data_IF_388123440317
#
_entry.id   IF_388123440317
#
_cell.length_a   1.000
_cell.length_b   1.000
_cell.length_c   1.000
_cell.angle_alpha   90.00
_cell.angle_beta   90.00
_cell.angle_gamma   90.00
#
_symmetry.space_group_name_H-M   'P 1'
#
loop_
_entity.id
_entity.type
_entity.pdbx_description
1 polymer ?
#
# COMPACT_ATOMS: atom_id res chain seq x y z
N UNK A 1 1.42 5.61 2.64
CA UNK A 1 2.68 5.22 3.38
C UNK A 1 2.13 4.65 4.64
N UNK A 2 1.47 4.44 5.45
CA UNK A 2 0.70 3.40 6.45
C UNK A 2 0.50 1.94 5.94
N UNK A 3 0.42 2.33 4.97
CA UNK A 3 -0.24 0.62 4.18
C UNK A 3 1.49 0.02 4.02
N UNK A 4 2.78 0.81 3.68
CA UNK A 4 4.05 0.18 3.66
C UNK A 4 4.23 -0.40 4.74
N UNK A 5 4.14 -0.14 5.86
CA UNK A 5 4.44 -0.36 7.12
C UNK A 5 3.69 -1.09 7.52
N UNK A 6 2.44 -1.40 7.38
CA UNK A 6 2.04 -3.14 7.42
C UNK A 6 2.27 -4.49 6.66
N UNK A 7 2.81 -4.23 5.45
CA UNK A 7 3.77 -4.88 4.71
C UNK A 7 5.29 -5.49 5.23
N UNK A 8 5.72 -4.91 5.43
CA UNK A 8 7.22 -4.61 5.58
C UNK A 8 7.99 -4.81 7.00
N UNK A 9 8.69 -5.87 7.38
CA UNK A 9 9.45 -6.00 8.74
C UNK A 9 9.63 -4.78 9.22
N UNK A 10 9.39 -4.40 10.52
CA UNK A 10 9.32 -4.59 11.43
C UNK A 10 7.67 -5.06 12.33
N UNK A 11 6.74 -3.55 11.28
CA UNK A 11 5.53 -4.08 11.85
C UNK A 11 4.80 -4.99 11.19
N UNK A 12 4.81 -5.07 10.10
CA UNK A 12 4.19 -6.39 9.13
C UNK A 12 2.93 -7.17 9.16
N UNK A 13 2.33 -6.26 10.07
CA UNK A 13 1.03 -7.01 10.58
C UNK A 13 0.38 -7.41 9.85
N UNK A 14 -0.06 -7.47 8.19
CA UNK A 14 -0.58 -8.20 6.96
C UNK A 14 0.22 -9.56 7.18
N UNK A 15 1.25 -9.50 6.73
CA UNK A 15 2.14 -10.05 6.79
C UNK A 15 2.29 -11.66 8.03
N UNK A 16 2.02 -11.19 8.86
CA UNK A 16 2.09 -11.98 9.70
C UNK A 16 0.42 -12.09 9.98
N UNK A 17 -0.27 -11.72 9.62
CA UNK A 17 -2.07 -12.36 9.55
C UNK A 17 -1.59 -13.82 8.28
N UNK A 18 -0.90 -13.45 7.41
CA UNK A 18 -0.86 -14.17 6.54
C UNK A 18 -0.25 -15.53 6.79
N UNK A 19 0.91 -15.25 7.64
CA UNK A 19 1.14 -16.39 7.88
C UNK A 19 0.75 -17.63 8.69
N UNK A 20 0.30 -16.85 9.97
CA UNK A 20 -1.03 -17.34 10.80
C UNK A 20 -2.06 -18.16 9.98
N UNK A 21 -2.69 -17.75 8.76
CA UNK A 21 -3.59 -18.46 7.94
C UNK A 21 -2.83 -19.71 6.90
N UNK A 22 -1.41 -19.37 6.44
CA UNK A 22 -0.49 -20.00 6.11
C UNK A 22 0.47 -21.19 6.89
N UNK A 23 0.39 -21.13 7.52
CA UNK A 23 0.91 -22.29 9.38
C UNK A 23 0.46 -23.96 8.69
N UNK A 24 -1.00 -23.87 7.81
CA UNK A 24 -1.61 -24.97 7.80
C UNK A 24 -0.97 -25.64 6.37
N UNK A 25 -0.19 -24.56 5.66
CA UNK A 25 1.07 -25.12 4.83
C UNK A 25 2.31 -25.22 4.36
N UNK A 26 2.71 -24.92 6.30
CA UNK A 26 4.29 -25.05 6.14
C UNK A 26 5.07 -23.98 6.09
N UNK A 27 4.40 -22.71 5.15
CA UNK A 27 4.78 -21.54 4.66
C UNK A 27 5.59 -20.96 5.82
N UNK A 28 7.10 -20.89 5.27
CA UNK A 28 7.72 -20.21 6.27
C UNK A 28 8.20 -18.55 5.59
N UNK A 29 7.82 -18.34 6.88
CA UNK A 29 7.49 -15.97 6.74
C UNK A 29 8.43 -16.00 5.75
N UNK A 30 10.01 -16.38 5.76
CA UNK A 30 10.62 -15.87 4.63
C UNK A 30 10.55 -15.75 3.81
N UNK A 31 9.32 -16.57 2.42
CA UNK A 31 9.04 -16.91 1.46
C UNK A 31 8.11 -15.79 1.35
N UNK A 32 7.03 -15.36 2.82
CA UNK A 32 5.92 -14.63 2.37
C UNK A 32 6.78 -12.88 2.12
N UNK A 33 7.40 -12.91 3.05
CA UNK A 33 8.32 -11.69 2.55
C UNK A 33 9.37 -11.57 1.16
N UNK A 34 9.56 -12.67 0.56
CA UNK A 34 9.92 -12.81 -0.42
C UNK A 34 8.91 -12.39 -1.42
N UNK A 35 7.44 -13.35 -1.19
CA UNK A 35 6.27 -12.85 -2.30
C UNK A 35 6.07 -11.40 -2.47
N UNK A 36 5.99 -10.75 -1.19
CA UNK A 36 5.59 -9.28 -1.47
C UNK A 36 6.57 -7.90 -2.03
N UNK A 37 7.80 -8.71 -2.65
CA UNK A 37 9.15 -7.48 -3.16
C UNK A 37 8.29 -7.44 -4.90
N UNK A 38 7.19 -7.91 -5.37
CA UNK A 38 6.95 -7.51 -6.59
C UNK A 38 5.44 -6.61 -6.29
N UNK A 39 4.96 -6.74 -5.05
CA UNK A 39 4.36 -5.54 -4.65
C UNK A 39 4.73 -3.99 -3.92
N UNK A 40 6.02 -4.57 -3.42
CA UNK A 40 6.51 -3.41 -3.21
C UNK A 40 7.21 -2.15 -4.06
N UNK A 41 7.65 -2.66 -5.39
CA UNK A 41 8.17 -1.94 -6.70
C UNK A 41 7.16 -1.41 -7.32
N UNK A 42 5.79 -2.36 -7.26
CA UNK A 42 4.51 -1.63 -7.89
C UNK A 42 4.02 -0.66 -7.09
N UNK A 43 3.98 -0.42 -6.04
CA UNK A 43 3.62 0.58 -5.02
C UNK A 43 4.53 1.92 -4.68
N UNK A 44 6.21 1.87 -5.37
CA UNK A 44 6.84 2.63 -5.40
C UNK A 44 6.73 3.43 -6.97
N UNK A 45 6.50 2.06 -7.98
CA UNK A 45 5.86 3.05 -9.29
C UNK A 45 4.74 3.84 -9.15
N UNK A 46 3.88 3.73 -8.45
CA UNK A 46 2.73 4.37 -8.17
C UNK A 46 3.13 5.54 -7.51
N UNK A 47 3.31 5.51 -6.31
CA UNK A 47 4.04 6.51 -6.06
C UNK A 47 4.37 7.56 -6.99
N UNK A 48 5.60 7.20 -7.61
CA UNK A 48 6.44 8.00 -8.13
C UNK A 48 5.84 8.73 -9.70
N UNK A 49 4.68 7.93 -10.11
CA UNK A 49 3.92 8.80 -11.04
C UNK A 49 2.73 9.40 -10.35
N UNK A 50 1.91 9.11 -8.83
CA UNK A 50 1.21 10.16 -8.65
C UNK A 50 1.74 11.29 -8.17
N UNK A 51 3.43 11.34 -7.76
CA UNK A 51 3.95 12.62 -7.59
C UNK A 51 4.40 13.17 -8.95
N UNK A 52 4.71 12.50 -10.30
CA UNK A 52 5.28 13.24 -11.15
C UNK A 52 3.88 13.72 -11.60
N UNK A 53 2.66 13.17 -11.67
CA UNK A 53 1.35 13.53 -12.62
C UNK A 53 0.44 13.65 -11.43
N UNK A 54 0.77 15.04 -10.40
CA UNK A 54 -0.18 15.30 -8.92
C UNK A 54 -1.95 15.65 -9.54
N UNK A 55 -2.07 15.94 -10.93
CA UNK A 55 -3.39 16.14 -11.36
C UNK A 55 -4.57 14.92 -11.29
N UNK A 56 -4.12 13.58 -11.23
CA UNK A 56 -4.60 12.42 -11.00
C UNK A 56 -5.35 12.51 -9.13
N UNK A 57 -4.51 12.78 -8.49
CA UNK A 57 -4.79 12.89 -7.10
C UNK A 57 -5.58 13.65 -6.66
N UNK A 58 -5.00 15.35 -7.56
CA UNK A 58 -6.16 16.43 -6.77
C UNK A 58 -7.33 16.69 -7.48
N UNK A 59 -7.55 15.80 -8.59
CA UNK A 59 -9.18 15.69 -9.21
C UNK A 59 -10.23 16.06 -8.35
N UNK A 60 -10.32 15.17 -7.49
CA UNK A 60 -10.83 14.68 -6.62
C UNK A 60 -11.04 15.91 -5.60
N UNK A 61 -10.08 16.32 -4.82
CA UNK A 61 -9.92 17.62 -3.78
C UNK A 61 -10.72 18.85 -4.86
N UNK A 62 -10.45 19.30 -5.78
CA UNK A 62 -10.31 20.57 -6.95
C UNK A 62 -12.04 20.25 -7.09
N UNK A 63 -12.60 18.89 -7.32
CA UNK A 63 -14.01 19.33 -7.49
C UNK A 63 -14.88 19.16 -6.52
N UNK A 64 -14.12 18.84 -4.94
CA UNK A 64 -15.16 18.78 -4.22
C UNK A 64 -15.00 20.65 -3.52
N UNK A 65 -13.79 21.39 -3.71
CA UNK A 65 -14.10 23.14 -3.68
C UNK A 65 -15.38 23.30 -4.02
N UNK A 66 -14.82 22.88 -5.14
CA UNK A 66 -16.62 23.29 -6.29
C UNK A 66 -17.51 23.32 -5.76
N UNK A 67 -17.71 21.70 -4.71
CA UNK A 67 -18.94 21.48 -4.45
C UNK A 67 -19.12 21.74 -2.77
N UNK A 68 -18.35 22.66 -2.03
CA UNK A 68 -18.41 23.47 -0.78
C UNK A 68 -18.63 24.87 -0.91
N UNK A 69 -19.30 25.73 -1.78
CA UNK A 69 -19.79 26.81 -1.28
C UNK A 69 -20.58 27.43 -0.29
N UNK A 70 -19.41 26.53 1.00
CA UNK A 70 -20.18 26.97 2.26
C UNK A 70 -19.54 28.00 2.87
N UNK A 71 -20.06 29.13 2.20
CA UNK A 71 -20.33 30.64 2.88
C UNK A 71 -21.73 30.61 2.30
#
# INVERSE_FOLDING_TARGET
>A
MMEMGQITPPIGINVFVIHGVAKKYDVRMATIFKGIIPFIIVEIVVIFLLTLFPGIVLYLPNSMDVLAPLE
#
